data_IF_103726250188
#
_entry.id   IF_103726250188
#
_cell.length_a   1.000
_cell.length_b   1.000
_cell.length_c   1.000
_cell.angle_alpha   90.00
_cell.angle_beta   90.00
_cell.angle_gamma   90.00
#
_symmetry.space_group_name_H-M   'P 1'
#
loop_
_entity.id
_entity.type
_entity.pdbx_description
1 polymer ?
#
# COMPACT_ATOMS: atom_id res chain seq x y z
N UNK A 1 -1.62 -15.91 8.03
CA UNK A 1 -1.76 -14.40 8.17
C UNK A 1 -0.70 -13.34 7.59
N UNK A 2 -0.97 -13.00 6.41
CA UNK A 2 0.41 -12.65 6.16
C UNK A 2 0.71 -10.63 6.97
N UNK A 3 1.56 -10.01 6.73
CA UNK A 3 1.72 -9.12 7.48
C UNK A 3 1.28 -7.60 6.74
N UNK A 4 0.67 -6.84 7.96
CA UNK A 4 -0.29 -5.77 7.78
C UNK A 4 -0.10 -5.25 6.77
N UNK A 5 -0.90 -4.59 5.70
CA UNK A 5 -0.52 -3.71 4.23
C UNK A 5 0.34 -2.66 4.98
N UNK A 6 0.64 -1.87 5.87
CA UNK A 6 1.40 -0.86 6.21
C UNK A 6 2.70 -1.24 6.02
N UNK A 7 2.84 -2.54 6.89
CA UNK A 7 4.20 -3.07 6.81
C UNK A 7 5.32 -3.43 5.58
N UNK A 8 3.85 -4.20 4.95
CA UNK A 8 4.22 -4.05 3.37
C UNK A 8 4.99 -2.99 2.35
N UNK A 9 3.74 -2.08 2.20
CA UNK A 9 4.04 -1.01 1.88
C UNK A 9 5.48 -0.34 2.46
N UNK A 10 5.57 -0.14 3.73
CA UNK A 10 7.08 0.74 4.33
C UNK A 10 8.17 0.12 3.84
N UNK A 11 7.68 -1.03 3.87
CA UNK A 11 9.19 -2.03 2.97
C UNK A 11 9.60 -1.27 2.03
N UNK A 12 8.54 -1.52 0.99
CA UNK A 12 8.44 -1.77 -0.63
C UNK A 12 8.80 -0.22 -0.90
N UNK A 13 8.73 1.17 -0.12
CA UNK A 13 8.92 2.51 0.09
C UNK A 13 10.44 2.46 0.45
N UNK A 14 10.98 1.66 1.32
CA UNK A 14 12.30 1.92 2.47
C UNK A 14 11.71 2.79 3.30
N UNK A 15 10.71 2.81 3.69
CA UNK A 15 10.13 4.24 5.11
C UNK A 15 10.15 3.64 6.02
N UNK A 16 10.68 4.28 7.65
CA UNK A 16 10.43 3.55 9.06
C UNK A 16 8.95 3.63 9.54
N UNK A 17 8.56 5.26 8.75
CA UNK A 17 7.17 5.77 9.34
C UNK A 17 6.25 6.19 8.10
N UNK A 18 5.21 6.21 8.56
CA UNK A 18 4.32 7.02 7.57
C UNK A 18 3.65 9.13 7.90
N UNK A 19 3.36 9.21 7.49
CA UNK A 19 3.21 10.66 7.65
C UNK A 19 2.52 10.62 8.34
N UNK A 20 2.35 12.02 9.41
CA UNK A 20 1.70 12.18 10.59
C UNK A 20 0.75 13.62 9.90
N UNK A 21 0.55 13.76 8.76
CA UNK A 21 -0.32 14.75 8.21
C UNK A 21 -0.39 14.08 6.34
N UNK A 22 -1.21 13.04 6.34
CA UNK A 22 -1.13 12.16 4.84
C UNK A 22 -1.76 13.13 4.03
N UNK A 23 -2.56 13.99 4.33
CA UNK A 23 -2.83 14.86 3.12
C UNK A 23 -2.42 16.22 2.87
N UNK A 24 -1.42 16.40 3.76
CA UNK A 24 -0.57 17.57 3.25
C UNK A 24 1.22 17.20 2.86
N UNK A 25 1.73 16.00 3.61
CA UNK A 25 2.97 16.04 3.47
C UNK A 25 2.98 14.20 3.14
N UNK A 26 3.83 14.10 1.51
CA UNK A 26 3.79 12.95 0.87
C UNK A 26 5.33 12.33 1.60
N UNK A 27 5.38 11.18 2.28
CA UNK A 27 6.37 10.66 2.51
C UNK A 27 7.04 9.59 1.55
N UNK A 28 6.33 8.90 0.85
CA UNK A 28 7.03 7.91 -0.05
C UNK A 28 6.24 8.04 -1.53
N UNK A 29 6.95 7.62 -2.29
CA UNK A 29 5.84 6.71 -3.72
C UNK A 29 6.19 5.45 -3.55
N UNK A 30 4.94 4.98 -4.62
CA UNK A 30 5.03 3.87 -4.67
C UNK A 30 4.32 3.07 -6.40
N UNK A 31 5.15 2.61 -7.10
CA UNK A 31 4.71 1.99 -8.49
C UNK A 31 3.56 1.24 -8.69
N UNK A 32 2.46 1.33 -9.58
CA UNK A 32 1.28 0.70 -9.18
C UNK A 32 1.71 -1.08 -9.29
N UNK A 33 2.62 -1.35 -10.29
CA UNK A 33 3.38 -2.74 -10.25
C UNK A 33 3.72 -3.11 -8.85
N UNK A 34 4.49 -2.41 -7.74
CA UNK A 34 4.76 -2.94 -6.73
C UNK A 34 3.05 -3.22 -5.78
N UNK A 35 2.27 -1.70 -5.77
CA UNK A 35 0.88 -2.11 -5.17
C UNK A 35 0.33 -3.31 -5.72
N UNK A 36 0.44 -4.04 -7.31
CA UNK A 36 -0.16 -5.35 -7.18
C UNK A 36 0.70 -6.27 -6.77
N UNK A 37 2.06 -6.51 -6.63
CA UNK A 37 2.33 -7.77 -6.46
C UNK A 37 2.33 -7.38 -4.46
N UNK A 38 2.26 -6.82 -3.78
CA UNK A 38 1.92 -6.53 -2.56
C UNK A 38 0.25 -6.88 -2.38
N UNK A 39 -0.28 -6.51 -3.13
CA UNK A 39 -1.88 -6.97 -3.31
C UNK A 39 -2.06 -8.71 -3.51
N UNK A 40 -0.85 -8.97 -4.37
CA UNK A 40 -1.28 -10.68 -5.03
C UNK A 40 -0.88 -11.12 -3.27
N UNK A 41 0.24 -10.86 -2.83
CA UNK A 41 0.76 -11.39 -1.98
C UNK A 41 -0.19 -11.46 -0.64
N UNK A 42 -0.89 -10.17 -0.39
CA UNK A 42 -1.96 -10.38 0.45
C UNK A 42 -3.13 -10.85 0.24
N UNK A 43 -3.26 -11.20 -0.67
CA UNK A 43 -5.01 -11.76 -1.67
C UNK A 43 -5.52 -13.02 0.03
N UNK A 44 -4.56 -13.94 -0.07
CA UNK A 44 -5.51 -14.55 1.25
C UNK A 44 -6.14 -14.00 2.34
N UNK A 45 -5.62 -12.70 2.39
CA UNK A 45 -6.05 -12.15 4.07
C UNK A 45 -7.23 -11.11 3.42
N UNK A 46 -7.24 -10.81 2.23
CA UNK A 46 -7.92 -9.40 1.74
C UNK A 46 -9.63 -10.41 1.61
N UNK A 47 -10.59 -9.61 1.81
CA UNK A 47 -12.02 -10.21 1.07
C UNK A 47 -12.20 -9.27 -0.28
N UNK A 48 -10.87 -9.12 -0.96
CA UNK A 48 -11.14 -8.75 -2.61
C UNK A 48 -11.86 -9.81 -3.59
N UNK A 49 -12.57 -9.47 -4.43
CA UNK A 49 -13.22 -10.62 -5.51
C UNK A 49 -11.68 -11.04 -6.34
N UNK A 50 -10.96 -9.86 -6.75
CA UNK A 50 -9.83 -9.85 -7.78
C UNK A 50 -8.90 -9.38 -7.36
N UNK A 51 -7.76 -9.31 -8.13
CA UNK A 51 -6.43 -8.28 -7.59
C UNK A 51 -6.59 -6.74 -8.24
N UNK A 52 -7.32 -6.65 -8.92
CA UNK A 52 -7.85 -4.65 -9.19
C UNK A 52 -8.56 -4.39 -7.10
N UNK A 53 -9.32 -5.11 -6.99
CA UNK A 53 -9.89 -4.74 -5.85
C UNK A 53 -9.22 -4.77 -4.84
N UNK A 54 -8.04 -5.97 -4.86
CA UNK A 54 -7.34 -5.96 -4.03
C UNK A 54 -6.16 -4.56 -3.64
N UNK A 55 -5.53 -4.23 -5.21
CA UNK A 55 -4.81 -3.06 -5.20
C UNK A 55 -5.49 -1.64 -4.82
N UNK A 56 -6.68 -1.39 -5.40
CA UNK A 56 -7.71 -0.40 -4.35
C UNK A 56 -7.82 -0.28 -2.88
N UNK A 57 -7.69 -1.53 -2.13
CA UNK A 57 -7.37 -1.57 -1.02
C UNK A 57 -6.33 -1.50 -0.33
N UNK A 58 -4.91 -1.76 -1.28
CA UNK A 58 -3.65 -1.20 -0.73
C UNK A 58 -3.21 -0.02 -1.21
N UNK A 59 -4.01 0.41 -2.32
CA UNK A 59 -3.51 2.01 -2.28
C UNK A 59 -4.54 2.66 -1.44
N UNK A 60 -5.69 2.38 -0.94
CA UNK A 60 -6.02 3.58 0.19
C UNK A 60 -5.12 3.29 1.54
N UNK A 61 -4.53 1.98 1.64
CA UNK A 61 -3.45 2.03 2.61
C UNK A 61 -2.72 3.06 2.61
N UNK A 62 -2.14 3.01 1.48
CA UNK A 62 -0.58 4.22 0.71
C UNK A 62 -0.90 5.46 1.11
N UNK A 63 -2.38 5.64 0.70
CA UNK A 63 -2.89 6.95 0.70
C UNK A 63 -3.37 7.77 2.01
N UNK A 64 -3.60 6.65 2.91
CA UNK A 64 -3.82 7.09 4.41
C UNK A 64 -2.23 7.24 5.55
N UNK A 65 -1.45 6.77 4.73
CA UNK A 65 0.15 6.68 4.91
C UNK A 65 0.29 7.77 4.53
N UNK A 66 0.14 8.51 3.58
CA UNK A 66 0.97 9.64 2.92
C UNK A 66 1.86 9.16 2.07
N UNK A 67 1.86 8.36 1.45
CA UNK A 67 2.51 7.57 0.11
C UNK A 67 1.30 7.50 -0.96
N UNK A 68 2.40 7.80 -2.13
CA UNK A 68 1.74 8.56 -3.32
C UNK A 68 1.47 7.12 -4.18
N UNK A 69 0.53 6.89 -4.78
CA UNK A 69 0.89 5.44 -5.78
C UNK A 69 0.69 6.13 -6.93
N UNK A 70 2.25 5.94 -8.00
CA UNK A 70 2.17 6.41 -9.57
C UNK A 70 1.94 5.46 -10.34
N UNK A 71 1.05 5.48 -11.32
CA UNK A 71 0.89 4.53 -12.29
C UNK A 71 2.00 3.62 -12.90
#
# INVERSE_FOLDING_TARGET
KTPPAAVLLKKACKIESGSGKPNREKVAKISAADVRKIAEMKMPDLNAANVESAMKMIAGTARSMGIVVEE
#
